data_IF_190947757802
#
_entry.id   IF_190947757802
#
_cell.length_a   1.000
_cell.length_b   1.000
_cell.length_c   1.000
_cell.angle_alpha   90.00
_cell.angle_beta   90.00
_cell.angle_gamma   90.00
#
_symmetry.space_group_name_H-M   'P 1'
#
loop_
_entity.id
_entity.type
_entity.pdbx_description
1 polymer ?
#
# COMPACT_ATOMS: atom_id res chain seq x y z
N UNK A 1 16.59 -18.07 -11.27
CA UNK A 1 15.53 -17.23 -11.03
C UNK A 1 14.28 -17.33 -11.49
N UNK A 2 13.50 -16.58 -11.05
CA UNK A 2 11.78 -17.20 -11.44
C UNK A 2 11.69 -16.18 -12.31
N UNK A 3 11.51 -15.96 -13.53
CA UNK A 3 10.92 -14.69 -14.26
C UNK A 3 9.90 -13.98 -13.64
N UNK A 4 9.91 -13.02 -13.63
CA UNK A 4 9.13 -11.53 -13.05
C UNK A 4 7.60 -12.03 -14.06
N UNK A 5 6.66 -12.13 -13.20
CA UNK A 5 5.65 -11.97 -14.48
C UNK A 5 5.21 -10.37 -14.55
N UNK A 6 5.54 -10.26 -15.59
CA UNK A 6 5.39 -8.83 -16.34
C UNK A 6 3.82 -8.84 -15.91
N UNK A 7 3.54 -7.98 -14.80
CA UNK A 7 2.04 -7.41 -14.70
C UNK A 7 1.15 -6.51 -15.27
N UNK A 8 0.31 -6.36 -16.15
CA UNK A 8 -0.21 -5.50 -16.85
C UNK A 8 -1.68 -5.34 -16.61
N UNK A 9 -1.83 -3.56 -16.48
CA UNK A 9 -3.48 -3.16 -16.39
C UNK A 9 -4.73 -3.91 -16.93
N UNK A 10 -4.36 -5.30 -17.86
CA UNK A 10 -5.61 -5.97 -18.39
C UNK A 10 -6.04 -7.36 -17.09
N UNK A 11 -4.94 -7.43 -16.49
CA UNK A 11 -4.89 -8.37 -15.31
C UNK A 11 -5.36 -7.41 -14.01
N UNK A 12 -5.91 -6.30 -14.11
CA UNK A 12 -6.55 -6.44 -12.45
C UNK A 12 -8.18 -6.38 -13.06
N UNK A 13 -8.41 -6.99 -11.28
CA UNK A 13 -9.79 -7.69 -11.44
C UNK A 13 -10.00 -8.89 -11.76
N UNK A 14 -9.19 -9.26 -12.48
CA UNK A 14 -9.66 -10.85 -13.11
C UNK A 14 -8.57 -11.72 -12.24
N UNK A 15 -8.55 -11.84 -10.99
CA UNK A 15 -7.30 -11.86 -10.29
C UNK A 15 -7.44 -11.87 -9.00
N UNK A 16 -7.96 -12.78 -7.90
CA UNK A 16 -7.98 -12.37 -6.46
C UNK A 16 -6.62 -11.66 -5.99
N UNK A 17 -5.60 -11.80 -6.67
CA UNK A 17 -4.67 -11.87 -6.63
C UNK A 17 -3.81 -10.43 -6.95
N UNK A 18 -4.05 -9.04 -7.54
CA UNK A 18 -4.18 -7.66 -8.05
C UNK A 18 -2.52 -7.00 -7.45
N UNK A 19 -1.88 -7.27 -6.40
CA UNK A 19 -1.21 -6.79 -5.89
C UNK A 19 0.01 -7.24 -5.72
N UNK A 20 1.27 -7.48 -6.30
CA UNK A 20 2.34 -8.35 -6.58
C UNK A 20 3.27 -8.49 -4.82
N UNK A 21 2.48 -7.80 -4.06
CA UNK A 21 2.88 -7.39 -2.17
C UNK A 21 2.93 -8.67 -1.65
N UNK A 22 1.99 -9.98 -2.33
CA UNK A 22 1.71 -11.29 -1.66
C UNK A 22 2.57 -11.72 -0.30
N UNK A 23 3.66 -11.35 -0.77
CA UNK A 23 5.16 -11.41 0.55
C UNK A 23 6.27 -10.70 -0.08
N UNK A 24 6.04 -9.40 0.24
CA UNK A 24 7.16 -8.81 -0.25
C UNK A 24 8.46 -9.04 1.25
N UNK A 25 9.49 -9.46 0.88
CA UNK A 25 10.57 -9.42 2.00
C UNK A 25 11.46 -8.98 1.90
N UNK A 26 12.26 -7.92 1.74
CA UNK A 26 13.06 -6.80 1.82
C UNK A 26 13.51 -6.54 2.49
N UNK A 27 14.87 -6.45 2.56
CA UNK A 27 15.79 -5.90 4.10
C UNK A 27 15.43 -5.46 5.30
N UNK A 28 14.88 -6.71 5.71
CA UNK A 28 14.07 -6.29 7.32
C UNK A 28 12.90 -5.95 7.19
N UNK A 29 12.07 -5.05 5.86
CA UNK A 29 10.72 -4.90 5.82
C UNK A 29 10.00 -6.01 5.22
N UNK A 30 8.43 -6.28 5.59
CA UNK A 30 8.06 -7.00 5.60
C UNK A 30 6.74 -6.63 4.90
N UNK A 31 5.62 -6.72 4.10
CA UNK A 31 4.13 -6.23 3.58
C UNK A 31 3.89 -7.45 3.32
N UNK A 32 2.67 -7.87 3.79
CA UNK A 32 1.65 -8.71 3.97
C UNK A 32 0.07 -8.14 3.45
N UNK A 33 -0.39 -8.77 2.42
CA UNK A 33 -1.92 -8.28 1.80
C UNK A 33 -2.59 -9.06 3.18
N UNK A 34 -3.37 -8.21 4.19
CA UNK A 34 -4.49 -9.21 5.06
C UNK A 34 -5.68 -9.03 3.80
N UNK A 35 -6.54 -7.97 3.61
CA UNK A 35 -7.64 -8.47 3.16
C UNK A 35 -7.69 -7.74 1.58
N UNK A 36 -8.88 -7.88 0.76
CA UNK A 36 -9.36 -7.11 -0.19
C UNK A 36 -10.75 -6.66 -0.35
N UNK A 37 -11.16 -5.20 -0.53
CA UNK A 37 -12.53 -5.46 -0.74
C UNK A 37 -12.93 -4.70 -1.67
N UNK A 38 -14.03 -5.02 -2.32
CA UNK A 38 -14.46 -3.83 -3.72
C UNK A 38 -14.97 -2.75 -2.68
N UNK A 39 -14.57 -1.14 -3.68
CA UNK A 39 -15.63 -0.52 -3.16
C UNK A 39 -16.81 -0.46 -3.70
N UNK A 40 -17.53 0.83 -2.76
CA UNK A 40 -18.84 1.07 -3.72
C UNK A 40 -18.99 1.71 -5.10
N UNK A 41 -17.93 2.21 -5.26
CA UNK A 41 -18.01 2.47 -6.56
C UNK A 41 -17.19 1.36 -7.36
N UNK A 42 -17.95 1.34 -8.99
CA UNK A 42 -17.41 0.16 -10.17
C UNK A 42 -16.04 0.77 -10.13
N UNK A 43 -14.91 -0.28 -10.42
CA UNK A 43 -13.31 -0.08 -10.14
C UNK A 43 -12.89 0.50 -8.86
N UNK A 44 -13.53 0.40 -7.96
CA UNK A 44 -12.23 0.96 -6.25
C UNK A 44 -12.35 -0.09 -5.76
N UNK A 45 -10.88 -0.73 -5.96
CA UNK A 45 -10.34 -1.57 -5.23
C UNK A 45 -9.69 -1.51 -3.82
N UNK A 46 -9.80 -2.02 -2.34
CA UNK A 46 -9.10 -1.43 -1.54
C UNK A 46 -8.17 -2.44 -1.03
N UNK A 47 -7.16 -2.78 -0.74
CA UNK A 47 -6.09 -3.47 -0.01
C UNK A 47 -5.99 -3.44 1.20
N UNK A 48 -5.78 -4.11 2.06
CA UNK A 48 -5.26 -4.14 3.33
C UNK A 48 -4.12 -4.77 3.95
N UNK A 49 -3.20 -3.68 3.53
CA UNK A 49 -2.17 -4.04 3.82
C UNK A 49 -1.40 -4.11 5.20
N UNK A 50 -0.49 -5.25 6.30
CA UNK A 50 0.39 -4.91 7.05
C UNK A 50 1.85 -4.86 6.79
N UNK A 51 2.43 -3.83 7.04
CA UNK A 51 3.68 -3.41 6.91
C UNK A 51 4.77 -3.51 7.95
N UNK A 52 5.86 -3.71 8.17
CA UNK A 52 6.47 -4.33 8.82
C UNK A 52 7.86 -4.14 8.69
N UNK A 53 8.92 -3.44 9.97
CA UNK A 53 9.98 -2.76 9.86
C UNK A 53 10.62 -3.32 11.01
N UNK A 54 11.42 -4.29 11.64
CA UNK A 54 11.67 -4.65 12.69
C UNK A 54 11.47 -4.96 13.94
N UNK A 55 10.94 -3.91 14.45
CA UNK A 55 9.43 -4.22 15.75
C UNK A 55 8.24 -3.26 15.36
N UNK A 56 8.44 -2.27 14.66
CA UNK A 56 7.19 -1.29 13.88
C UNK A 56 6.53 -2.35 12.81
N UNK A 57 5.17 -1.62 13.50
CA UNK A 57 4.13 -2.21 12.41
C UNK A 57 3.41 -0.79 11.64
N UNK A 58 3.14 -1.06 10.84
CA UNK A 58 1.74 0.05 9.96
C UNK A 58 0.84 -0.82 9.18
N UNK A 59 -0.29 -0.28 9.66
CA UNK A 59 -1.69 -0.65 8.30
C UNK A 59 -2.27 0.45 8.05
N UNK A 60 -1.81 -0.17 6.76
CA UNK A 60 -1.94 0.55 5.46
C UNK A 60 -3.01 0.09 4.14
N UNK A 61 -4.34 1.33 4.15
CA UNK A 61 -5.37 0.68 3.15
C UNK A 61 -4.61 1.32 1.63
N UNK A 62 -4.28 0.26 1.01
CA UNK A 62 -4.14 0.82 -0.45
C UNK A 62 -5.62 1.08 -1.33
N UNK A 63 -6.49 2.08 -1.47
CA UNK A 63 -7.33 2.23 -2.13
C UNK A 63 -7.00 2.69 -3.42
N UNK A 64 -7.21 1.98 -4.48
CA UNK A 64 -7.24 1.63 -6.02
C UNK A 64 -8.21 2.71 -6.56
N UNK A 65 -8.09 3.50 -7.41
CA UNK A 65 -9.38 4.04 -7.67
C UNK A 65 -9.27 3.95 -9.62
N UNK A 66 -9.72 3.33 -10.24
CA UNK A 66 -9.15 2.97 -11.49
C UNK A 66 -8.00 2.25 -11.89
N UNK A 67 -7.01 2.83 -13.33
CA UNK A 67 -5.93 1.92 -13.02
C UNK A 67 -4.74 2.81 -13.25
N UNK A 68 -4.93 4.28 -12.90
CA UNK A 68 -3.36 5.12 -13.12
C UNK A 68 -2.68 5.47 -11.67
N UNK A 69 -4.24 5.74 -10.89
CA UNK A 69 -3.29 6.49 -9.48
C UNK A 69 -4.08 5.44 -8.38
N UNK A 70 -3.18 4.78 -7.26
CA UNK A 70 -3.50 4.30 -5.45
C UNK A 70 -2.66 5.67 -4.76
N UNK A 71 -4.11 5.69 -3.75
CA UNK A 71 -4.09 6.39 -2.70
C UNK A 71 -4.02 5.43 -1.41
N UNK A 72 -2.42 5.49 -0.72
CA UNK A 72 -2.60 5.08 0.31
C UNK A 72 -2.47 5.97 1.94
N UNK A 73 -3.29 5.08 2.55
CA UNK A 73 -4.05 5.49 3.88
C UNK A 73 -3.54 5.02 4.92
N UNK A 74 -3.12 5.37 6.34
CA UNK A 74 -3.27 5.07 7.28
C UNK A 74 -4.45 3.96 7.72
N UNK A 75 -4.18 3.05 7.95
CA UNK A 75 -6.04 2.38 8.61
C UNK A 75 -6.96 3.20 9.24
N UNK A 76 -6.52 4.60 10.35
CA UNK A 76 -7.24 5.30 10.97
C UNK A 76 -7.75 6.51 9.81
N UNK A 77 -6.91 7.04 9.20
CA UNK A 77 -7.12 7.68 7.84
C UNK A 77 -8.34 7.24 6.93
N UNK A 78 -8.21 6.20 6.51
CA UNK A 78 -8.94 5.33 5.80
C UNK A 78 -10.70 5.50 5.90
N UNK A 79 -10.22 5.08 7.53
CA UNK A 79 -11.89 4.60 8.12
C UNK A 79 -12.26 6.38 8.26
N UNK A 80 -11.89 7.26 8.18
CA UNK A 80 -12.39 8.81 8.60
C UNK A 80 -12.61 9.28 6.77
N UNK A 81 -11.81 8.57 6.17
CA UNK A 81 -11.94 9.35 4.53
C UNK A 81 -13.75 8.53 4.06
N UNK A 82 -13.83 7.43 4.38
CA UNK A 82 -14.97 6.00 4.20
C UNK A 82 -16.22 7.16 4.76
N UNK A 83 -15.64 7.56 6.00
CA UNK A 83 -16.84 7.81 6.58
C UNK A 83 -17.58 9.13 7.26
N UNK A 84 -16.48 10.37 7.06
CA UNK A 84 -16.45 11.60 7.12
C UNK A 84 -16.59 12.53 5.71
N UNK A 85 -15.71 12.00 4.62
CA UNK A 85 -16.01 12.56 3.35
C UNK A 85 -14.91 14.24 3.29
N UNK A 86 -14.05 13.59 4.85
CA UNK A 86 -12.99 14.97 4.61
C UNK A 86 -11.90 14.62 3.56
N UNK A 87 -10.66 16.12 3.60
CA UNK A 87 -10.00 15.90 2.91
C UNK A 87 -9.09 15.12 3.74
N UNK A 88 -8.78 14.12 3.92
CA UNK A 88 -7.75 13.16 4.61
C UNK A 88 -6.32 13.18 3.82
N UNK A 89 -5.47 13.28 4.59
CA UNK A 89 -4.09 12.95 4.14
C UNK A 89 -4.08 11.66 4.01
N UNK A 90 -3.42 11.36 2.81
CA UNK A 90 -3.00 10.30 1.67
C UNK A 90 -1.67 10.61 1.14
N UNK A 91 -0.63 9.25 0.84
CA UNK A 91 -0.03 9.31 -0.51
C UNK A 91 -0.89 9.33 -1.67
N UNK A 92 -0.92 9.71 -2.45
CA UNK A 92 -1.20 9.46 -4.20
C UNK A 92 0.17 8.73 -4.68
N UNK A 93 -0.04 7.87 -5.14
CA UNK A 93 1.07 7.13 -6.13
C UNK A 93 0.48 6.71 -7.35
N UNK A 94 1.14 7.18 -8.67
CA UNK A 94 0.92 5.93 -9.83
C UNK A 94 1.10 4.41 -9.12
N UNK A 95 0.12 3.49 -9.86
CA UNK A 95 -0.36 2.52 -9.96
C UNK A 95 1.67 1.46 -10.18
N UNK A 96 1.67 1.95 -11.48
CA UNK A 96 3.16 1.17 -11.73
C UNK A 96 4.51 1.05 -10.35
N UNK A 97 4.23 2.33 -9.35
CA UNK A 97 4.81 2.48 -8.41
C UNK A 97 4.45 1.90 -7.06
N UNK A 98 3.46 1.67 -7.08
CA UNK A 98 2.38 0.32 -6.18
C UNK A 98 3.10 -0.92 -6.49
N UNK A 99 2.94 -1.35 -7.65
CA UNK A 99 3.16 -2.82 -8.05
C UNK A 99 4.71 -3.36 -8.30
N UNK A 100 5.53 -2.23 -8.21
CA UNK A 100 7.12 -2.24 -7.93
C UNK A 100 7.71 -2.05 -6.24
N UNK A 101 8.12 -3.15 -5.88
CA UNK A 101 8.23 -3.89 -4.41
C UNK A 101 9.30 -2.87 -3.94
N UNK A 102 9.88 -2.58 -4.92
CA UNK A 102 11.85 -1.88 -4.05
C UNK A 102 10.68 -0.50 -4.46
N UNK A 103 9.98 0.66 -5.02
CA UNK A 103 9.60 1.81 -5.07
C UNK A 103 8.68 1.73 -3.69
N UNK A 104 7.62 1.05 -3.51
CA UNK A 104 6.41 0.85 -2.89
C UNK A 104 7.06 0.77 -1.15
N UNK A 105 8.15 -0.03 -0.96
CA UNK A 105 8.94 0.04 0.39
C UNK A 105 9.45 1.19 0.54
N UNK A 106 10.06 2.05 -0.23
CA UNK A 106 10.65 3.60 -0.21
C UNK A 106 9.56 4.40 0.15
N UNK A 107 8.50 4.21 -0.25
CA UNK A 107 7.26 5.27 -0.11
C UNK A 107 6.74 4.85 1.02
N UNK A 108 6.58 3.49 1.14
CA UNK A 108 6.54 3.16 2.90
C UNK A 108 6.83 3.65 3.53
N UNK A 109 8.51 3.20 4.02
CA UNK A 109 9.18 3.62 4.85
C UNK A 109 9.18 5.08 5.33
N UNK A 110 8.99 6.00 3.95
CA UNK A 110 9.46 7.78 3.87
C UNK A 110 8.06 7.90 4.73
N UNK A 111 7.01 7.72 4.40
CA UNK A 111 5.77 8.50 4.55
C UNK A 111 4.96 7.76 5.67
N UNK A 112 5.26 6.50 6.44
CA UNK A 112 4.06 5.79 6.95
C UNK A 112 5.38 5.50 8.59
N UNK A 113 6.43 5.13 8.28
CA UNK A 113 7.48 4.74 9.45
C UNK A 113 8.69 5.48 9.90
N UNK A 114 8.00 6.84 9.47
CA UNK A 114 8.80 8.00 9.89
C UNK A 114 9.91 7.75 10.48
N UNK A 115 11.15 7.13 10.32
CA UNK A 115 12.20 6.88 11.45
C UNK A 115 12.79 8.14 12.37
N UNK A 116 11.86 8.04 13.47
CA UNK A 116 12.33 9.08 14.31
C UNK A 116 13.50 9.52 14.11
N UNK A 117 13.98 10.74 13.84
CA UNK A 117 15.47 11.31 14.00
C UNK A 117 15.93 10.66 15.32
N UNK A 118 17.18 9.57 15.65
CA UNK A 118 17.36 9.46 16.80
C UNK A 118 17.40 10.95 17.52
N UNK A 119 16.96 10.86 18.44
CA UNK A 119 17.31 12.04 19.47
C UNK A 119 18.60 11.36 20.24
N UNK A 120 19.31 12.38 20.02
CA UNK A 120 21.27 12.30 20.09
C UNK A 120 20.42 12.63 21.83
N UNK A 121 20.87 11.26 22.52
CA UNK A 121 20.65 11.39 23.98
C UNK A 121 21.83 12.43 24.46
N UNK A 122 21.16 13.39 24.79
CA UNK A 122 22.07 14.48 25.41
C UNK A 122 22.77 13.59 26.91
#
# INVERSE_FOLDING_TARGET
MKQSENYSEKDFGKRSDTSSHYRIKSRGFTVQLMATMDGDKPAVKNEFLICQTGFRHEFIVASLNGYNTVKLFTLKNFIKYEYEERNIPAVTIPFEQYINPDTFLAIVAQHFFHLTPKKQSV
#
